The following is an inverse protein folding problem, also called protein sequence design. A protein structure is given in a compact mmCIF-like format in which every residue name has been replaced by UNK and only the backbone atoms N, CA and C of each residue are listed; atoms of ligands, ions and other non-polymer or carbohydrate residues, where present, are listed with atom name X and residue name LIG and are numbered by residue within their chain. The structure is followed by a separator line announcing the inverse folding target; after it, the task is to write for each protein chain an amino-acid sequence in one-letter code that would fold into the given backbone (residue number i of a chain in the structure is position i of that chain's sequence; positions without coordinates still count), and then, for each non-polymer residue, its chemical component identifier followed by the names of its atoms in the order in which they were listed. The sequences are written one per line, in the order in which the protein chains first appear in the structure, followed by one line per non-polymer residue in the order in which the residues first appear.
data_IF_709156808752
#
_entry.id   IF_709156808752
#
_cell.length_a   1.000
_cell.length_b   1.000
_cell.length_c   1.000
_cell.angle_alpha   90.00
_cell.angle_beta   90.00
_cell.angle_gamma   90.00
#
_symmetry.space_group_name_H-M   'P 1'
#
loop_
_entity.id
_entity.type
_entity.pdbx_description
1 polymer ?
#
# COMPACT_ATOMS: atom_id res chain seq x y z
N UNK A 1 14.90 11.02 0.17
CA UNK A 1 15.66 10.22 1.36
C UNK A 1 15.31 10.87 3.08
N UNK A 2 14.64 11.85 2.92
CA UNK A 2 13.96 12.20 4.00
C UNK A 2 12.99 11.39 4.99
N UNK A 3 11.61 10.70 4.04
CA UNK A 3 11.13 9.72 4.00
C UNK A 3 11.09 8.51 4.87
N UNK A 4 12.07 7.87 4.74
CA UNK A 4 12.91 6.73 5.17
C UNK A 4 13.57 6.75 6.49
N UNK A 5 14.17 7.66 6.85
CA UNK A 5 14.50 8.28 8.16
C UNK A 5 13.40 8.37 9.18
N UNK A 6 11.98 8.89 8.78
CA UNK A 6 10.97 9.03 10.29
C UNK A 6 10.54 7.44 10.23
N UNK A 7 10.15 6.66 9.09
CA UNK A 7 9.94 5.34 9.59
C UNK A 7 10.64 4.07 10.10
N UNK A 8 11.92 4.57 10.31
CA UNK A 8 13.00 3.93 10.86
C UNK A 8 13.22 4.32 12.63
N UNK A 9 13.14 5.50 12.54
CA UNK A 9 12.57 6.27 14.06
C UNK A 9 11.53 5.42 14.68
N UNK A 10 10.40 5.51 14.10
CA UNK A 10 9.03 5.01 14.54
C UNK A 10 9.30 3.78 15.09
N UNK A 11 10.35 2.65 13.89
CA UNK A 11 10.23 1.42 13.89
C UNK A 11 11.34 0.94 15.10
N UNK A 12 11.93 2.06 15.46
CA UNK A 12 13.38 1.63 16.63
C UNK A 12 12.78 1.98 18.29
N UNK A 13 11.81 3.25 17.92
CA UNK A 13 11.07 3.38 19.13
C UNK A 13 10.16 2.38 19.25
N UNK A 14 9.25 1.66 18.41
CA UNK A 14 8.44 0.85 18.59
C UNK A 14 8.51 -0.65 19.13
N UNK A 15 10.16 -0.90 18.86
CA UNK A 15 11.19 -1.71 18.98
C UNK A 15 11.39 -1.84 20.21
N UNK A 16 11.84 -0.31 20.79
CA UNK A 16 12.26 -0.28 22.08
C UNK A 16 11.18 -0.12 23.61
N UNK A 17 9.60 0.14 22.66
CA UNK A 17 8.85 -0.31 23.71
C UNK A 17 7.92 -1.30 24.01
N UNK A 18 8.12 -2.28 22.52
CA UNK A 18 7.78 -4.47 22.61
C UNK A 18 8.67 -4.63 23.23
N UNK A 19 9.71 -4.84 22.97
CA UNK A 19 11.15 -5.66 23.57
C UNK A 19 11.34 -5.58 24.96
N UNK A 20 10.68 -4.78 25.87
CA UNK A 20 10.28 -4.66 27.69
C UNK A 20 9.54 -5.84 28.31
N UNK A 21 8.58 -5.81 26.78
CA UNK A 21 7.21 -6.52 27.24
C UNK A 21 7.37 -7.73 26.77
N UNK A 22 8.02 -8.33 26.27
CA UNK A 22 8.34 -9.65 25.61
C UNK A 22 9.52 -10.24 27.20
N UNK A 23 9.81 -9.87 27.57
CA UNK A 23 10.42 -10.76 28.55
C UNK A 23 12.02 -10.98 28.13
N UNK A 24 12.50 -11.79 29.14
CA UNK A 24 14.09 -12.89 28.60
C UNK A 24 13.43 -14.09 28.21
N UNK A 25 13.88 -14.53 27.18
CA UNK A 25 13.87 -15.47 26.42
C UNK A 25 15.16 -16.94 26.63
N UNK A 26 14.26 -17.84 27.02
CA UNK A 26 15.33 -18.76 28.13
C UNK A 26 15.17 -20.03 27.14
N UNK A 27 14.54 -20.28 25.67
CA UNK A 27 14.23 -21.74 25.03
C UNK A 27 15.04 -22.22 24.32
N UNK A 28 16.38 -22.46 24.19
CA UNK A 28 17.42 -23.29 23.77
C UNK A 28 16.68 -24.62 22.36
N UNK A 29 15.63 -24.81 23.07
CA UNK A 29 15.02 -26.09 21.87
C UNK A 29 14.37 -25.34 21.05
N UNK A 30 14.24 -24.14 20.21
CA UNK A 30 14.03 -23.81 18.93
C UNK A 30 15.49 -23.66 18.21
N UNK A 31 15.08 -24.56 17.21
CA UNK A 31 15.97 -24.29 16.11
C UNK A 31 15.73 -23.20 15.78
N UNK A 32 17.05 -22.18 15.69
CA UNK A 32 17.36 -21.36 15.57
C UNK A 32 17.22 -21.16 13.69
N UNK A 33 16.20 -20.69 13.06
CA UNK A 33 16.12 -20.62 11.42
C UNK A 33 17.24 -19.92 11.02
N UNK A 34 18.68 -20.29 10.65
CA UNK A 34 19.84 -19.26 10.22
C UNK A 34 19.29 -19.12 8.89
N UNK A 35 19.49 -17.62 9.04
CA UNK A 35 19.53 -16.74 7.84
C UNK A 35 20.52 -17.17 6.92
N UNK A 36 19.86 -18.01 5.95
CA UNK A 36 21.21 -18.57 5.11
C UNK A 36 21.51 -17.68 4.09
N UNK A 37 22.97 -17.41 4.15
CA UNK A 37 23.49 -16.79 2.59
C UNK A 37 23.08 -17.03 1.25
N UNK A 38 23.13 -16.27 0.96
CA UNK A 38 22.97 -15.58 -0.18
C UNK A 38 24.13 -16.91 -1.20
N UNK A 39 23.45 -18.10 -1.98
CA UNK A 39 24.65 -19.10 -2.73
C UNK A 39 25.06 -18.07 -4.25
N UNK A 40 26.19 -18.42 -4.13
CA UNK A 40 27.00 -17.60 -5.50
C UNK A 40 26.16 -17.46 -7.04
N UNK A 41 24.94 -18.82 -6.95
CA UNK A 41 24.07 -18.26 -8.41
C UNK A 41 23.11 -17.65 -7.91
N UNK A 42 22.31 -17.37 -7.02
CA UNK A 42 21.55 -16.25 -6.06
C UNK A 42 22.09 -14.68 -6.47
N UNK A 43 23.21 -14.58 -5.75
CA UNK A 43 23.82 -13.65 -5.82
C UNK A 43 24.53 -12.70 -7.49
N UNK A 44 25.00 -13.96 -8.10
CA UNK A 44 24.75 -13.46 -9.88
C UNK A 44 23.44 -14.00 -10.26
N UNK A 45 22.10 -14.13 -10.05
CA UNK A 45 20.96 -13.94 -10.84
C UNK A 45 20.53 -12.05 -10.31
N UNK A 46 20.76 -11.82 -8.69
CA UNK A 46 20.50 -10.52 -8.37
C UNK A 46 21.15 -9.77 -9.10
N UNK A 47 22.58 -9.86 -9.37
CA UNK A 47 23.42 -9.15 -10.67
C UNK A 47 23.00 -9.13 -11.45
N UNK A 48 22.81 -9.77 -12.56
CA UNK A 48 22.15 -9.95 -13.61
C UNK A 48 20.79 -9.05 -13.79
N UNK A 49 19.81 -9.22 -12.71
CA UNK A 49 18.21 -8.54 -12.34
C UNK A 49 18.87 -6.83 -12.54
N UNK A 50 20.15 -6.68 -11.46
CA UNK A 50 20.13 -5.27 -11.36
C UNK A 50 20.59 -4.54 -12.89
N UNK A 51 21.75 -5.50 -13.83
CA UNK A 51 22.26 -4.87 -14.85
C UNK A 51 21.04 -4.38 -15.66
N UNK A 52 20.04 -5.48 -15.62
CA UNK A 52 18.86 -5.73 -16.91
C UNK A 52 18.02 -4.06 -15.78
N UNK A 53 17.48 -3.91 -14.84
CA UNK A 53 17.30 -2.91 -14.38
C UNK A 53 17.18 -1.67 -14.62
N UNK A 54 18.83 -1.38 -14.94
CA UNK A 54 20.07 -0.14 -15.10
C UNK A 54 19.82 0.22 -16.56
N UNK A 55 19.52 -0.95 -17.49
CA UNK A 55 19.73 -0.90 -18.74
C UNK A 55 18.05 -0.42 -19.13
N UNK A 56 17.06 -0.75 -18.27
CA UNK A 56 15.73 -0.58 -18.80
C UNK A 56 16.06 1.44 -18.59
N UNK A 57 16.40 1.28 -17.11
CA UNK A 57 16.10 2.83 -17.12
C UNK A 57 16.89 3.88 -17.43
N UNK A 58 17.79 3.35 -18.38
CA UNK A 58 19.17 4.17 -18.98
C UNK A 58 17.86 4.47 -20.33
N UNK A 59 17.23 3.37 -21.29
CA UNK A 59 16.69 3.27 -21.95
C UNK A 59 15.22 4.16 -21.93
N UNK A 60 14.34 4.58 -20.71
CA UNK A 60 13.61 5.58 -20.49
C UNK A 60 14.19 6.75 -19.60
N UNK A 61 15.00 7.14 -19.71
CA UNK A 61 15.76 8.19 -19.53
C UNK A 61 16.32 9.23 -20.76
N UNK A 62 16.93 8.14 -21.50
CA UNK A 62 17.26 8.44 -23.30
C UNK A 62 15.71 8.99 -23.94
N UNK A 63 14.56 8.04 -23.71
CA UNK A 63 13.85 8.72 -24.23
C UNK A 63 13.16 9.72 -23.67
N UNK A 64 12.99 9.89 -22.25
CA UNK A 64 12.23 11.08 -21.46
C UNK A 64 13.13 12.19 -21.54
N UNK A 65 14.22 12.07 -20.69
CA UNK A 65 15.22 13.29 -20.54
C UNK A 65 15.36 14.36 -21.44
N UNK A 66 15.45 14.08 -23.47
CA UNK A 66 16.04 15.04 -23.96
C UNK A 66 14.68 15.76 -24.79
N UNK A 67 14.69 16.77 -25.13
CA UNK A 67 13.73 17.82 -25.61
C UNK A 67 12.59 17.30 -26.31
N UNK A 68 13.33 16.36 -27.48
CA UNK A 68 12.61 15.42 -28.62
C UNK A 68 12.83 14.09 -28.37
N UNK A 69 12.71 13.56 -26.41
CA UNK A 69 12.45 12.19 -26.33
C UNK A 69 11.24 11.89 -27.02
N UNK A 70 11.26 10.74 -26.92
CA UNK A 70 10.08 9.99 -28.31
C UNK A 70 8.86 9.62 -26.84
N UNK A 71 9.06 9.52 -25.35
CA UNK A 71 8.39 8.61 -24.48
C UNK A 71 8.24 10.30 -23.89
N UNK A 72 8.00 11.60 -24.10
CA UNK A 72 7.80 13.10 -23.40
C UNK A 72 6.44 12.96 -24.09
N UNK A 73 5.27 13.51 -23.20
CA UNK A 73 3.97 13.92 -23.93
C UNK A 73 4.27 14.49 -25.10
N UNK A 74 2.68 14.76 -25.90
CA UNK A 74 3.23 15.61 -27.46
C UNK A 74 3.12 16.86 -27.16
N UNK A 75 3.02 17.45 -25.98
CA UNK A 75 4.02 18.84 -25.79
C UNK A 75 4.45 19.35 -25.25
N UNK A 76 5.80 18.22 -25.13
CA UNK A 76 6.97 17.55 -24.91
C UNK A 76 7.02 17.67 -23.32
N UNK A 77 6.09 17.45 -22.50
CA UNK A 77 5.79 17.47 -21.05
C UNK A 77 5.83 16.40 -20.30
N UNK A 78 7.02 16.43 -19.23
CA UNK A 78 6.81 15.11 -18.59
C UNK A 78 5.89 14.49 -17.67
N UNK A 79 5.21 16.04 -17.53
CA UNK A 79 3.89 15.10 -16.28
C UNK A 79 2.84 14.43 -17.35
N UNK A 80 2.96 14.97 -17.60
CA UNK A 80 1.98 14.30 -19.54
C UNK A 80 2.70 13.28 -20.01
N UNK A 81 3.91 12.55 -20.02
CA UNK A 81 4.09 11.81 -20.56
C UNK A 81 3.76 10.29 -20.72
N UNK A 82 3.63 9.30 -21.39
CA UNK A 82 3.62 7.81 -21.59
C UNK A 82 3.76 7.37 -20.49
N UNK A 83 5.23 7.83 -20.07
CA UNK A 83 5.85 6.53 -18.90
C UNK A 83 5.06 7.21 -17.50
N UNK A 84 4.74 8.38 -17.14
CA UNK A 84 4.22 8.76 -16.18
C UNK A 84 2.27 8.39 -16.27
N UNK A 85 1.48 8.53 -17.34
CA UNK A 85 0.62 7.19 -17.68
C UNK A 85 0.73 6.26 -17.28
N UNK A 86 1.36 5.49 -17.67
CA UNK A 86 1.48 4.20 -17.99
C UNK A 86 2.47 3.39 -16.48
N UNK A 87 2.95 3.82 -15.75
CA UNK A 87 3.80 3.79 -14.75
C UNK A 87 3.80 2.30 -13.89
N UNK A 88 2.18 2.31 -13.72
CA UNK A 88 1.72 0.63 -12.90
C UNK A 88 2.38 -0.23 -14.52
N UNK A 89 2.13 -0.24 -16.06
CA UNK A 89 2.36 -1.09 -16.80
C UNK A 89 4.04 -1.20 -17.25
N UNK A 90 4.62 -0.08 -16.77
CA UNK A 90 6.19 0.42 -16.83
C UNK A 90 6.93 -0.57 -15.55
N UNK A 91 6.36 0.01 -14.41
CA UNK A 91 7.05 -1.01 -13.24
C UNK A 91 6.42 -3.08 -13.43
N UNK A 92 5.44 -2.84 -14.18
CA UNK A 92 5.00 -4.96 -14.45
C UNK A 92 6.09 -5.13 -15.07
N UNK A 93 6.67 -4.31 -16.09
CA UNK A 93 7.96 -4.64 -17.68
C UNK A 93 9.34 -4.64 -16.72
N UNK A 94 9.06 -3.70 -15.90
CA UNK A 94 10.68 -3.76 -14.97
C UNK A 94 10.74 -5.03 -13.95
N UNK A 95 9.93 -4.87 -13.23
CA UNK A 95 9.94 -6.26 -11.94
C UNK A 95 9.86 -7.85 -13.06
N UNK A 96 8.92 -7.63 -13.76
CA UNK A 96 8.40 -9.05 -14.76
C UNK A 96 9.78 -9.06 -15.71
N UNK A 97 10.80 -8.35 -16.29
CA UNK A 97 11.83 -8.79 -16.51
C UNK A 97 13.08 -8.97 -15.83
N UNK A 98 12.96 -8.42 -14.84
CA UNK A 98 14.13 -8.83 -13.58
C UNK A 98 13.61 -9.90 -12.81
N UNK A 99 12.42 -10.53 -13.05
CA UNK A 99 12.17 -11.77 -12.18
C UNK A 99 11.91 -13.06 -13.16
N UNK A 100 12.14 -12.72 -14.61
CA UNK A 100 12.15 -14.22 -15.57
C UNK A 100 13.96 -13.92 -15.84
N UNK A 101 14.83 -12.86 -15.71
CA UNK A 101 16.57 -12.93 -15.63
C UNK A 101 16.71 -13.56 -13.99
N UNK A 102 16.02 -13.06 -12.86
CA UNK A 102 16.54 -14.14 -12.13
C UNK A 102 16.59 -14.98 -11.99
N UNK A 103 15.02 -15.92 -12.51
CA UNK A 103 14.85 -16.88 -12.55
C UNK A 103 15.32 -18.18 -13.69
N UNK A 104 15.84 -17.65 -14.51
CA UNK A 104 16.65 -18.27 -15.51
C UNK A 104 17.97 -18.24 -15.22
N UNK A 105 18.85 -17.60 -14.35
CA UNK A 105 19.80 -17.43 -14.02
C UNK A 105 19.91 -18.50 -12.61
N UNK A 106 18.85 -18.74 -12.02
CA UNK A 106 18.85 -19.51 -11.26
C UNK A 106 18.57 -20.79 -11.39
N UNK A 107 17.97 -21.26 -12.70
CA UNK A 107 17.53 -22.49 -13.23
C UNK A 107 16.17 -22.66 -12.66
N UNK A 108 15.54 -21.31 -12.99
CA UNK A 108 14.01 -21.63 -12.37
C UNK A 108 12.86 -21.76 -13.30
N UNK A 109 13.69 -21.03 -14.28
CA UNK A 109 12.79 -20.36 -15.81
C UNK A 109 14.17 -21.51 -16.58
N UNK A 110 13.43 -22.35 -17.11
CA UNK A 110 14.05 -23.15 -18.38
C UNK A 110 13.55 -22.99 -19.66
N UNK A 111 12.39 -22.28 -19.64
CA UNK A 111 11.93 -21.87 -21.28
C UNK A 111 10.62 -21.20 -20.84
N UNK A 112 10.04 -20.99 -22.05
CA UNK A 112 9.02 -19.66 -21.68
C UNK A 112 7.88 -20.49 -21.39
N UNK A 113 7.56 -21.41 -21.39
CA UNK A 113 6.31 -22.33 -20.82
C UNK A 113 6.42 -22.01 -18.90
N UNK A 114 7.94 -22.19 -18.83
CA UNK A 114 7.98 -22.14 -16.96
C UNK A 114 7.41 -20.66 -16.43
N UNK A 115 7.55 -19.57 -17.65
CA UNK A 115 7.16 -18.69 -17.08
C UNK A 115 5.97 -18.39 -17.21
N UNK A 116 5.39 -18.36 -18.52
CA UNK A 116 3.58 -18.48 -18.93
C UNK A 116 2.90 -19.50 -17.35
N UNK A 117 3.58 -20.47 -16.98
CA UNK A 117 2.92 -21.00 -15.86
C UNK A 117 3.33 -20.21 -14.61
N UNK A 118 4.27 -19.49 -14.06
CA UNK A 118 4.22 -18.68 -13.08
C UNK A 118 3.29 -17.43 -13.25
N UNK A 119 3.49 -17.01 -14.63
CA UNK A 119 2.05 -15.99 -14.97
C UNK A 119 0.59 -16.52 -14.13
N UNK A 120 0.35 -17.69 -14.72
CA UNK A 120 -1.08 -18.35 -14.88
C UNK A 120 -1.17 -18.42 -13.26
N UNK A 121 0.16 -19.18 -12.67
CA UNK A 121 -0.19 -19.10 -11.10
C UNK A 121 -0.85 -18.17 -10.25
N UNK A 122 0.36 -17.29 -10.63
CA UNK A 122 0.13 -14.99 -9.99
C UNK A 122 -1.38 -14.86 -10.80
N UNK A 123 -2.24 -15.43 -11.60
CA UNK A 123 -3.55 -14.94 -12.11
C UNK A 123 -4.16 -15.31 -11.31
N UNK A 124 -4.14 -16.76 -10.73
CA UNK A 124 -4.77 -17.92 -9.77
C UNK A 124 -5.32 -17.24 -8.66
N UNK A 125 -4.15 -16.71 -7.90
CA UNK A 125 -4.37 -16.16 -6.68
C UNK A 125 -5.34 -15.03 -6.11
N UNK A 126 -5.43 -14.74 -8.16
CA UNK A 126 -6.26 -13.20 -8.17
C UNK A 126 -7.98 -13.21 -8.65
N UNK A 127 -8.13 -14.74 -9.04
CA UNK A 127 -9.53 -15.00 -8.82
C UNK A 127 -10.47 -14.27 -7.69
N UNK A 128 -10.41 -14.83 -6.56
CA UNK A 128 -11.69 -13.84 -5.91
C UNK A 128 -11.18 -12.39 -6.08
N UNK A 129 -10.27 -11.95 -6.15
CA UNK A 129 -10.19 -10.19 -6.16
C UNK A 129 -10.79 -10.15 -7.44
N UNK A 130 -10.82 -10.98 -8.79
CA UNK A 130 -11.43 -10.10 -10.34
C UNK A 130 -13.11 -10.17 -9.83
N UNK A 131 -13.99 -11.39 -8.77
CA UNK A 131 -15.19 -11.32 -8.39
C UNK A 131 -15.84 -10.46 -7.56
N UNK A 132 -14.83 -10.11 -6.66
CA UNK A 132 -14.97 -8.79 -5.88
C UNK A 132 -14.81 -7.27 -6.87
N UNK A 133 -14.43 -7.48 -7.68
CA UNK A 133 -13.83 -6.09 -8.69
C UNK A 133 -15.37 -6.41 -9.37
N UNK A 134 -15.54 -7.20 -9.90
CA UNK A 134 -16.73 -7.29 -11.09
C UNK A 134 -18.35 -7.18 -9.90
N UNK A 135 -18.43 -7.24 -8.70
CA UNK A 135 -19.68 -6.97 -7.99
C UNK A 135 -19.73 -5.95 -7.81
N UNK A 136 -18.26 -4.83 -7.22
CA UNK A 136 -18.28 -3.57 -7.27
C UNK A 136 -18.31 -2.70 -8.42
N UNK A 137 -17.72 -3.11 -9.44
CA UNK A 137 -18.25 -2.11 -10.99
C UNK A 137 -19.35 -1.99 -11.07
N UNK A 138 -20.43 -3.13 -10.68
CA UNK A 138 -21.44 -3.01 -11.09
C UNK A 138 -22.43 -2.14 -9.97
N UNK A 139 -21.84 -2.69 -8.75
CA UNK A 139 -22.57 -1.68 -7.95
C UNK A 139 -22.16 -0.10 -7.99
N UNK A 140 -21.18 -0.12 -8.43
CA UNK A 140 -20.45 1.83 -9.08
C UNK A 140 -21.46 2.06 -9.32
N UNK A 141 -21.84 1.81 -10.94
CA UNK A 141 -22.66 1.37 -12.00
C UNK A 141 -23.54 2.08 -11.55
N UNK A 142 -24.80 1.18 -10.92
CA UNK A 142 -25.94 1.03 -10.31
C UNK A 142 -26.29 1.92 -9.47
N UNK A 143 -25.39 2.51 -8.54
CA UNK A 143 -25.21 3.60 -7.45
C UNK A 143 -25.25 4.89 -8.47
N UNK A 144 -24.48 5.04 -9.30
CA UNK A 144 -23.96 6.21 -10.18
C UNK A 144 -25.85 6.23 -11.43
N UNK A 145 -25.94 5.46 -11.71
CA UNK A 145 -27.28 5.38 -12.36
C UNK A 145 -28.53 5.70 -11.56
N UNK A 146 -28.71 5.52 -10.21
CA UNK A 146 -29.36 5.95 -9.21
C UNK A 146 -29.78 7.13 -9.05
N UNK A 147 -28.28 8.10 -9.51
CA UNK A 147 -28.39 8.99 -8.70
C UNK A 147 -28.05 8.77 -6.80
N UNK A 148 -28.13 7.97 -6.20
CA UNK A 148 -27.91 7.41 -5.04
C UNK A 148 -26.72 8.58 -4.63
N UNK A 149 -25.63 8.17 -5.04
CA UNK A 149 -24.17 8.55 -5.17
C UNK A 149 -23.80 9.62 -5.14
N UNK A 150 -24.48 10.22 -5.89
CA UNK A 150 -24.81 12.33 -5.60
C UNK A 150 -25.78 12.93 -4.87
N UNK A 151 -26.93 11.92 -4.49
CA UNK A 151 -27.44 12.52 -3.08
C UNK A 151 -26.99 12.58 -2.19
N UNK A 152 -26.45 11.25 -1.77
CA UNK A 152 -25.57 10.47 -0.48
C UNK A 152 -24.30 11.73 -0.30
N UNK A 153 -23.39 12.20 -1.77
CA UNK A 153 -22.49 12.78 -1.68
C UNK A 153 -22.98 14.52 -1.31
N UNK A 154 -24.09 15.17 -1.93
CA UNK A 154 -24.35 16.35 -1.30
C UNK A 154 -24.55 16.51 -0.20
N UNK A 155 -25.86 15.21 0.58
CA UNK A 155 -25.80 15.51 1.86
C UNK A 155 -25.21 15.39 3.04
N UNK A 156 -24.08 13.93 2.72
CA UNK A 156 -22.84 13.86 3.55
C UNK A 156 -22.15 15.54 3.36
N UNK A 157 -21.62 15.93 2.61
CA UNK A 157 -21.00 17.05 2.05
C UNK A 157 -21.54 18.32 3.01
N UNK A 158 -23.18 18.50 2.90
CA UNK A 158 -23.57 19.71 3.77
C UNK A 158 -23.69 19.04 4.98
N UNK A 159 -23.79 18.02 5.61
CA UNK A 159 -23.72 17.37 7.19
C UNK A 159 -22.36 17.78 7.57
N UNK A 160 -21.22 17.33 6.66
CA UNK A 160 -19.91 17.91 7.40
C UNK A 160 -19.16 19.57 7.23
N UNK A 161 -20.38 19.97 6.35
CA UNK A 161 -19.98 20.78 5.74
C UNK A 161 -20.86 22.02 7.28
N UNK A 162 -22.02 21.35 7.97
CA UNK A 162 -22.19 21.85 9.00
C UNK A 162 -21.52 22.10 10.26
N UNK A 163 -20.75 21.40 10.09
CA UNK A 163 -19.97 20.54 11.65
C UNK A 163 -18.52 21.59 11.71
N UNK A 164 -18.84 22.85 10.98
CA UNK A 164 -17.53 23.87 9.94
C UNK A 164 -16.05 23.23 10.82
N UNK A 165 -15.85 22.08 10.24
CA UNK A 165 -14.54 21.71 10.01
C UNK A 165 -13.60 22.07 9.18
N UNK A 166 -12.36 22.32 9.53
CA UNK A 166 -11.44 22.77 8.86
C UNK A 166 -10.73 21.12 8.18
N UNK A 167 -10.38 21.90 7.25
CA UNK A 167 -9.48 20.47 6.29
C UNK A 167 -9.09 19.32 6.73
N UNK A 168 -7.91 19.77 8.00
CA UNK A 168 -7.16 19.07 8.79
C UNK A 168 -8.06 18.03 10.06
N UNK A 169 -9.22 18.41 10.67
CA UNK A 169 -9.64 17.88 11.47
C UNK A 169 -10.51 16.79 10.69
N UNK A 170 -11.39 17.36 9.68
CA UNK A 170 -11.74 16.05 8.80
C UNK A 170 -11.22 15.06 7.87
N UNK A 171 -10.05 15.41 7.38
CA UNK A 171 -9.11 14.15 6.73
C UNK A 171 -8.67 13.52 8.24
N UNK A 172 -8.49 13.58 9.45
CA UNK A 172 -8.03 13.22 10.57
C UNK A 172 -9.36 12.11 11.04
N UNK A 173 -10.20 12.52 10.82
CA UNK A 173 -11.80 12.31 11.17
C UNK A 173 -11.36 11.05 10.40
N UNK A 174 -11.39 11.21 9.11
CA UNK A 174 -11.43 9.80 8.03
C UNK A 174 -10.53 8.64 8.07
N UNK A 175 -9.20 9.08 8.64
CA UNK A 175 -8.23 8.30 8.84
C UNK A 175 -8.64 7.36 10.13
N UNK A 176 -9.37 7.72 10.95
CA UNK A 176 -9.64 7.23 12.31
C UNK A 176 -11.28 6.21 11.80
N UNK A 177 -11.96 6.61 10.99
CA UNK A 177 -13.28 6.00 10.65
C UNK A 177 -12.63 4.64 9.43
N UNK A 178 -11.52 4.77 8.49
CA UNK A 178 -10.97 3.60 7.89
C UNK A 178 -10.33 3.19 8.85
N UNK A 179 -9.46 3.37 10.07
CA UNK A 179 -8.90 2.63 10.58
C UNK A 179 -9.92 1.49 11.38
N UNK A 180 -10.95 2.11 11.99
CA UNK A 180 -12.28 1.28 12.84
C UNK A 180 -12.65 0.67 11.56
N UNK A 181 -12.70 0.47 10.39
CA UNK A 181 -13.60 -0.52 9.31
C UNK A 181 -12.56 -1.51 9.13
N UNK A 182 -11.19 -0.62 9.13
CA UNK A 182 -9.85 -2.28 8.74
C UNK A 182 -10.06 -2.90 10.15
N UNK A 183 -10.63 -3.22 11.10
CA UNK A 183 -10.40 -3.82 12.75
C UNK A 183 -11.73 -4.81 12.15
N UNK A 184 -12.48 -4.73 11.18
CA UNK A 184 -13.51 -5.51 10.97
C UNK A 184 -13.59 -6.51 9.50
N UNK A 185 -12.94 -5.63 8.60
CA UNK A 185 -12.67 -5.82 7.31
C UNK A 185 -11.06 -5.94 6.84
N UNK A 186 -10.53 -6.70 6.96
CA UNK A 186 -9.05 -7.32 6.46
C UNK A 186 -8.57 -6.84 5.14
N UNK A 187 -9.64 -6.94 4.29
CA UNK A 187 -8.69 -6.88 2.88
C UNK A 187 -9.17 -5.22 1.84
N UNK A 188 -7.94 -4.75 1.69
CA UNK A 188 -7.78 -2.89 1.89
C UNK A 188 -8.48 -3.21 0.25
N UNK A 189 -8.60 -3.93 -0.54
CA UNK A 189 -9.38 -3.31 -1.83
C UNK A 189 -10.90 -3.44 -1.45
N UNK A 190 -11.27 -4.08 -0.58
CA UNK A 190 -12.74 -4.63 -0.33
C UNK A 190 -13.44 -3.54 0.32
N UNK A 191 -12.75 -2.72 1.04
CA UNK A 191 -13.36 -1.46 2.05
C UNK A 191 -12.72 -0.43 0.83
N UNK A 192 -12.39 -0.41 0.14
CA UNK A 192 -11.94 0.79 -0.59
C UNK A 192 -13.06 0.38 -1.78
N UNK A 193 -13.43 -0.73 -2.30
CA UNK A 193 -14.79 -0.61 -3.20
C UNK A 193 -15.75 0.04 -2.50
N UNK A 194 -15.90 -0.45 -1.43
CA UNK A 194 -17.05 0.18 -0.67
C UNK A 194 -17.04 1.66 -0.66
N UNK A 195 -16.32 2.05 0.13
CA UNK A 195 -15.98 3.52 0.53
C UNK A 195 -15.51 4.49 -0.70
N UNK A 196 -15.28 4.09 -1.71
CA UNK A 196 -14.59 5.06 -2.40
C UNK A 196 -15.74 6.10 -3.35
N UNK A 197 -16.50 5.20 -4.00
CA UNK A 197 -17.58 5.67 -4.00
C UNK A 197 -18.95 6.61 -3.29
N UNK A 198 -18.74 6.84 -2.13
CA UNK A 198 -19.11 7.66 -1.31
C UNK A 198 -18.45 8.72 -0.57
N UNK A 199 -17.16 8.36 0.10
CA UNK A 199 -16.59 9.47 0.19
C UNK A 199 -15.85 10.44 -0.72
N UNK A 200 -15.37 9.67 -2.23
CA UNK A 200 -14.87 10.26 -2.88
C UNK A 200 -15.24 11.68 -3.57
N UNK A 201 -16.44 11.28 -4.11
CA UNK A 201 -17.87 12.81 -4.43
C UNK A 201 -17.40 13.48 -3.43
N UNK A 202 -18.07 12.70 -1.98
CA UNK A 202 -18.02 13.74 -0.88
C UNK A 202 -17.11 14.95 -0.79
N UNK A 203 -15.71 14.67 -0.74
CA UNK A 203 -14.73 14.98 -0.54
C UNK A 203 -14.33 15.73 -1.66
N UNK A 204 -14.65 15.77 -2.87
CA UNK A 204 -14.77 16.25 -4.39
C UNK A 204 -15.72 18.13 -3.94
N UNK A 205 -17.10 17.70 -3.13
CA UNK A 205 -17.78 18.21 -3.14
C UNK A 205 -17.57 19.68 -2.23
N UNK A 206 -16.50 19.15 -1.35
CA UNK A 206 -15.96 19.94 -0.13
C UNK A 206 -14.54 21.01 -0.89
N UNK A 207 -14.32 20.65 -2.10
CA UNK A 207 -13.47 21.65 -2.85
C UNK A 207 -11.96 20.63 -2.61
N UNK A 208 -12.34 19.41 -2.71
CA UNK A 208 -10.85 18.47 -2.19
C UNK A 208 -10.42 17.21 -3.62
N UNK A 209 -9.40 17.12 -3.52
CA UNK A 209 -9.11 16.26 -4.43
C UNK A 209 -9.25 14.66 -4.15
N UNK A 210 -9.77 13.93 -5.09
CA UNK A 210 -9.62 12.21 -4.95
C UNK A 210 -8.80 11.84 -4.24
N UNK A 211 -7.29 12.20 -4.75
CA UNK A 211 -5.71 11.84 -4.11
C UNK A 211 -5.63 11.81 -2.51
N UNK A 212 -6.61 12.75 -1.82
CA UNK A 212 -6.57 13.04 -0.30
C UNK A 212 -7.33 12.21 0.17
N UNK A 213 -8.83 11.80 -0.27
CA UNK A 213 -9.17 10.81 0.13
C UNK A 213 -8.62 9.36 -0.02
N UNK A 214 -8.00 9.42 -1.27
CA UNK A 214 -7.12 8.01 -1.16
C UNK A 214 -6.20 8.09 -0.10
N UNK A 215 -5.47 9.13 -0.09
CA UNK A 215 -4.03 8.87 0.61
C UNK A 215 -4.70 8.70 2.09
N UNK A 216 -5.88 9.67 2.76
CA UNK A 216 -5.96 9.36 4.14
C UNK A 216 -6.62 7.84 4.20
N UNK A 217 -7.26 7.43 2.99
CA UNK A 217 -7.72 5.98 3.13
C UNK A 217 -6.19 5.22 3.58
N UNK A 218 -5.76 5.05 2.58
CA UNK A 218 -4.36 3.88 2.65
C UNK A 218 -3.38 4.33 4.05
N UNK A 219 -3.74 5.55 5.06
CA UNK A 219 -3.09 5.41 6.15
C UNK A 219 -4.00 4.88 6.84
N UNK A 220 -5.19 5.13 7.09
CA UNK A 220 -5.90 4.57 7.68
C UNK A 220 -6.21 2.80 7.45
N UNK A 221 -6.20 2.52 6.39
CA UNK A 221 -6.48 0.84 6.50
C UNK A 221 -4.46 0.23 6.66
N UNK A 222 -3.67 0.92 6.80
CA UNK A 222 -2.31 0.62 7.34
C UNK A 222 -2.12 0.21 8.71
N UNK A 223 -2.98 1.08 9.11
CA UNK A 223 -2.15 1.52 10.69
C UNK A 223 -3.04 0.67 11.75
N UNK A 224 -4.03 -0.32 11.34
CA UNK A 224 -4.43 -1.05 12.87
C UNK A 224 -4.45 -2.57 11.72
N UNK A 225 -3.44 -2.58 10.44
CA UNK A 225 -3.65 -3.92 9.72
C UNK A 225 -2.88 -5.14 11.26
N UNK A 226 -2.06 -4.55 11.94
CA UNK A 226 -1.73 -5.88 12.91
C UNK A 226 -2.41 -6.21 14.13
N UNK A 227 -3.12 -5.49 14.30
CA UNK A 227 -4.49 -5.24 15.56
C UNK A 227 -5.57 -6.14 14.71
N UNK A 228 -5.74 -6.20 13.81
CA UNK A 228 -7.09 -7.15 13.14
C UNK A 228 -6.88 -8.31 13.40
N UNK A 229 -8.13 -9.10 14.27
CA UNK A 229 -8.21 -10.49 13.43
C UNK A 229 -8.41 -10.56 12.75
N UNK A 230 -9.02 -10.09 12.17
CA UNK A 230 -9.54 -10.13 10.50
C UNK A 230 -8.27 -10.29 9.38
N UNK A 231 -7.04 -10.33 9.26
CA UNK A 231 -6.53 -10.34 8.39
C UNK A 231 -6.06 -11.80 8.25
N UNK A 232 -6.16 -11.94 7.18
CA UNK A 232 -5.60 -12.96 6.48
C UNK A 232 -4.50 -14.14 7.03
N UNK A 233 -2.96 -13.39 7.47
CA UNK A 233 -2.20 -13.79 8.18
C UNK A 233 -2.20 -14.23 9.50
N UNK A 234 -3.30 -13.57 10.57
CA UNK A 234 -3.14 -13.56 12.19
C UNK A 234 -2.97 -15.02 12.37
N UNK A 235 -3.77 -15.83 11.58
CA UNK A 235 -3.75 -17.36 12.49
C UNK A 235 -2.23 -17.69 12.22
N UNK A 236 -1.50 -17.13 10.87
CA UNK A 236 0.07 -17.85 10.74
C UNK A 236 1.16 -16.91 11.78
N UNK A 237 0.45 -15.88 12.19
CA UNK A 237 1.22 -14.89 13.34
C UNK A 237 1.09 -15.68 14.54
N UNK A 238 0.05 -16.13 15.01
CA UNK A 238 -0.58 -16.75 15.77
C UNK A 238 0.32 -18.14 16.53
N UNK A 239 0.58 -18.86 15.11
CA UNK A 239 1.61 -19.75 15.05
C UNK A 239 2.63 -19.75 15.37
N UNK A 240 3.21 -18.90 14.77
CA UNK A 240 4.91 -18.08 14.84
C UNK A 240 5.11 -17.95 16.01
N UNK A 241 4.16 -16.92 16.73
CA UNK A 241 4.25 -16.90 18.07
C UNK A 241 3.94 -18.03 19.60
N UNK A 242 3.49 -18.42 18.94
CA UNK A 242 3.04 -20.13 19.55
C UNK A 242 4.47 -20.97 19.68
N UNK A 243 5.21 -20.28 18.94
CA UNK A 243 6.21 -21.13 18.91
C UNK A 243 7.22 -20.90 19.73
N UNK A 244 7.28 -19.50 20.24
CA UNK A 244 7.96 -19.05 21.55
C UNK A 244 7.58 -19.10 22.65
N UNK A 245 6.29 -18.75 22.45
CA UNK A 245 5.42 -19.05 23.98
C UNK A 245 4.05 -19.18 23.66
N UNK A 246 3.69 -20.47 24.25
CA UNK A 246 2.74 -21.34 23.49
C UNK A 246 1.35 -21.17 24.71
N UNK A 247 1.63 -19.94 25.39
CA UNK A 247 0.36 -19.42 26.10
C UNK A 247 -0.45 -18.51 24.98
N UNK A 248 0.70 -17.69 24.21
CA UNK A 248 0.30 -16.79 23.15
C UNK A 248 -1.13 -17.17 22.57
N UNK A 249 -2.44 -16.27 23.09
CA UNK A 249 -3.26 -15.86 22.25
C UNK A 249 -3.79 -14.82 21.18
N UNK A 250 -4.59 -14.81 21.07
CA UNK A 250 -5.07 -13.55 20.15
C UNK A 250 -4.95 -12.26 21.28
N UNK A 251 -5.75 -12.20 21.84
CA UNK A 251 -5.38 -11.05 23.09
C UNK A 251 -3.97 -10.91 23.20
N UNK A 252 -3.13 -11.80 23.67
CA UNK A 252 -1.67 -11.19 23.75
C UNK A 252 -0.58 -10.87 22.52
N UNK A 253 -1.13 -10.90 21.22
CA UNK A 253 -0.51 -10.50 20.07
C UNK A 253 -1.03 -8.92 19.93
N UNK A 254 -2.56 -9.09 19.84
CA UNK A 254 -2.56 -7.71 19.61
C UNK A 254 -2.93 -6.71 20.81
N UNK A 255 -2.43 -7.15 22.15
CA UNK A 255 -2.01 -6.33 23.88
C UNK A 255 -0.84 -5.78 23.18
N UNK A 256 0.31 -6.89 22.38
CA UNK A 256 1.66 -6.90 22.34
C UNK A 256 1.93 -5.97 21.20
N UNK A 257 1.38 -6.26 19.94
CA UNK A 257 0.86 -4.96 18.89
C UNK A 257 0.31 -3.87 18.96
N UNK A 258 -0.52 -3.08 19.92
CA UNK A 258 -1.71 -2.00 20.43
C UNK A 258 -0.60 -0.94 20.08
N UNK A 259 0.77 -0.79 21.04
CA UNK A 259 1.39 0.28 21.26
C UNK A 259 2.19 0.70 19.41
N UNK A 260 2.69 -0.77 18.87
CA UNK A 260 2.92 -0.27 17.11
C UNK A 260 1.76 0.14 16.72
N UNK A 261 0.50 -0.42 16.88
CA UNK A 261 -0.38 0.08 15.83
C UNK A 261 -0.90 1.96 15.82
N UNK A 262 -0.59 2.57 17.51
CA UNK A 262 -0.72 3.75 17.90
C UNK A 262 0.63 4.78 17.96
N UNK A 263 1.42 4.01 17.59
CA UNK A 263 2.69 5.27 17.35
C UNK A 263 2.85 5.18 15.99
N UNK A 264 2.82 4.28 15.14
CA UNK A 264 2.16 4.13 13.79
C UNK A 264 0.89 5.69 13.53
N UNK A 265 -0.22 4.88 13.90
CA UNK A 265 -1.27 6.03 14.11
C UNK A 265 -0.97 7.62 13.87
N UNK A 266 -0.48 8.05 15.35
CA UNK A 266 -0.13 9.01 14.99
C UNK A 266 1.47 9.77 14.69
N UNK A 267 2.41 9.12 14.22
CA UNK A 267 3.43 9.09 13.23
C UNK A 267 2.73 9.81 11.89
N UNK A 268 1.81 8.98 10.99
CA UNK A 268 1.20 9.13 10.02
C UNK A 268 0.28 10.21 10.15
N UNK A 269 -0.36 10.53 10.77
CA UNK A 269 -1.62 11.88 11.29
C UNK A 269 -0.32 12.99 11.28
N UNK A 270 0.64 12.93 11.86
CA UNK A 270 1.50 13.80 12.20
C UNK A 270 1.96 14.06 10.70
N UNK A 271 2.44 13.56 10.50
CA UNK A 271 3.21 13.43 8.54
C UNK A 271 2.63 14.09 7.63
N UNK A 272 1.03 13.35 7.74
CA UNK A 272 -0.07 14.35 6.90
C UNK A 272 -0.32 15.38 7.54
N UNK A 273 -0.67 15.69 8.57
CA UNK A 273 -1.05 17.02 8.85
C UNK A 273 0.06 18.09 8.29
N UNK A 274 1.62 17.73 8.66
CA UNK A 274 2.88 18.59 8.31
C UNK A 274 2.56 18.72 6.63
N UNK A 275 2.06 17.56 5.65
CA UNK A 275 1.96 17.92 4.46
C UNK A 275 0.80 18.71 3.67
N UNK A 276 -0.44 18.55 4.34
CA UNK A 276 -1.09 19.78 4.58
C UNK A 276 -0.91 20.86 4.42
N UNK A 277 -0.46 21.01 5.45
CA UNK A 277 0.23 22.74 6.11
C UNK A 277 1.53 23.48 5.13
N UNK A 278 1.95 22.61 4.84
CA UNK A 278 3.10 22.96 3.72
C UNK A 278 2.10 22.96 2.27
N UNK A 279 0.86 22.70 1.83
CA UNK A 279 0.95 22.81 0.84
C UNK A 279 1.29 21.72 -0.33
N UNK A 280 2.30 20.68 0.04
CA UNK A 280 2.52 19.82 -0.51
C UNK A 280 2.15 19.09 -1.73
N UNK A 281 1.81 19.09 -3.26
CA UNK A 281 0.93 18.00 -3.48
C UNK A 281 1.29 16.52 -3.53
N UNK A 282 0.14 16.04 -3.58
CA UNK A 282 0.48 14.62 -3.09
C UNK A 282 0.45 13.61 -3.73
N UNK A 283 0.87 13.92 -5.46
CA UNK A 283 1.62 13.45 -6.57
C UNK A 283 1.79 14.57 -7.51
N UNK A 284 1.94 13.55 -8.56
CA UNK A 284 2.75 14.50 -10.01
C UNK A 284 1.89 15.20 -10.34
N UNK A 285 1.25 16.42 -10.38
CA UNK A 285 0.17 17.29 -10.63
C UNK A 285 -1.25 16.47 -9.84
N UNK A 286 -1.15 16.62 -8.82
CA UNK A 286 -2.42 16.39 -7.64
C UNK A 286 -1.54 17.04 -6.78
N UNK A 287 -2.95 18.01 -6.72
CA UNK A 287 -3.07 19.21 -5.04
C UNK A 287 -3.71 18.57 -4.23
N UNK A 288 -4.11 19.30 -3.61
CA UNK A 288 -4.92 19.17 -2.27
C UNK A 288 -6.29 19.65 -2.60
N UNK A 289 -6.47 20.68 -3.24
CA UNK A 289 -7.86 21.53 -3.70
C UNK A 289 -7.95 21.28 -5.14
N UNK A 290 -9.28 21.36 -5.56
CA UNK A 290 -9.50 20.82 -6.89
C UNK A 290 -9.47 22.43 -7.30
#
# INVERSE_FOLDING_TARGET
MRHIFFLLHTQHLVISLIIPRLGSYSNDSIEKEEISRLTAIERKGIKRSLLLFLGFLILLLIGLIPENGILRGVDGSFLKSPVLKGVVAILFLAAGLMGIVYGVVIGKYKNDSDVMKGMAESMKTLASYIVLVFFAAQFVEYFNWSNLGIILAINGAGFIQSLNLGLIPLVVMFVIFASMINLVMGSASAKWALLAPIFVPMFMFLGYTPELTQVAYRIGDSVTNIISPMMSFFALIIVYFQKYDKKAGIGTIVATMLPYSFVFFIGWVILLIVWLLAGLPLGPGAGIHL
#
